data_IF_457704993537
#
_entry.id   IF_457704993537
#
_cell.length_a   1.000
_cell.length_b   1.000
_cell.length_c   1.000
_cell.angle_alpha   90.00
_cell.angle_beta   90.00
_cell.angle_gamma   90.00
#
_symmetry.space_group_name_H-M   'P 1'
#
loop_
_entity.id
_entity.type
_entity.pdbx_description
1 polymer ?
#
# COMPACT_ATOMS: atom_id res chain seq x y z
N UNK A 1 -4.86 -3.19 10.14
CA UNK A 1 -5.88 -3.27 10.03
C UNK A 1 -6.71 -2.06 10.32
N UNK A 2 -6.33 -0.53 10.49
CA UNK A 2 -6.65 0.68 9.37
C UNK A 2 -8.08 1.05 10.71
N UNK A 3 -8.23 0.13 11.60
CA UNK A 3 -9.13 0.54 12.63
C UNK A 3 -10.31 -0.43 12.32
N UNK A 4 -10.38 -1.22 11.55
CA UNK A 4 -11.74 -2.08 10.97
C UNK A 4 -12.01 -2.54 11.94
N UNK A 5 -13.72 -2.44 11.97
CA UNK A 5 -15.02 -1.80 11.10
C UNK A 5 -14.75 -0.47 11.32
N UNK A 6 -14.11 -0.27 12.21
CA UNK A 6 -14.16 1.60 12.74
C UNK A 6 -12.86 2.43 12.22
N UNK A 7 -13.20 2.84 11.08
CA UNK A 7 -12.25 3.50 10.44
C UNK A 7 -12.39 4.50 10.62
N UNK A 8 -12.75 5.32 10.93
CA UNK A 8 -13.47 6.94 11.26
C UNK A 8 -12.65 7.23 12.71
N UNK A 9 -13.06 6.10 13.52
CA UNK A 9 -11.78 6.19 14.61
C UNK A 9 -10.69 6.32 14.95
N UNK A 10 -10.01 5.52 13.85
CA UNK A 10 -8.67 5.49 13.58
C UNK A 10 -7.88 6.63 12.88
N UNK A 11 -9.29 6.94 11.59
CA UNK A 11 -8.49 8.33 11.55
C UNK A 11 -8.18 9.79 11.87
N UNK A 12 -9.24 9.84 13.00
CA UNK A 12 -9.53 10.69 14.08
C UNK A 12 -8.35 10.73 15.11
N UNK A 13 -8.21 9.40 15.19
CA UNK A 13 -6.19 9.35 16.26
C UNK A 13 -5.46 9.60 15.27
N UNK A 14 -4.98 9.10 14.15
CA UNK A 14 -4.24 9.05 13.25
C UNK A 14 -4.00 10.30 12.66
N UNK A 15 -4.82 10.77 12.65
CA UNK A 15 -4.22 12.69 12.79
C UNK A 15 -3.94 13.47 13.14
N UNK A 16 -4.18 12.92 14.82
CA UNK A 16 -3.48 13.99 16.04
C UNK A 16 -2.06 13.24 16.33
N UNK A 17 -1.68 11.92 16.48
CA UNK A 17 -0.89 11.46 16.75
C UNK A 17 0.03 10.99 15.59
N UNK A 18 0.67 12.16 15.34
CA UNK A 18 1.92 11.85 14.08
C UNK A 18 2.63 10.26 13.86
N UNK A 19 2.88 9.25 14.93
CA UNK A 19 3.50 8.09 15.19
C UNK A 19 2.84 7.26 14.63
N UNK A 20 1.27 7.01 14.20
CA UNK A 20 0.01 6.05 14.10
C UNK A 20 0.43 6.04 12.40
N UNK A 21 0.24 4.99 12.08
CA UNK A 21 0.70 4.08 10.69
C UNK A 21 -0.70 3.21 10.14
N UNK A 22 -1.18 3.66 9.21
CA UNK A 22 -2.51 2.81 8.64
C UNK A 22 -1.91 1.64 7.80
N UNK A 23 -1.94 0.45 8.62
CA UNK A 23 -1.54 -1.09 7.95
C UNK A 23 -2.89 -1.56 7.07
N UNK A 24 -2.55 -1.93 5.88
CA UNK A 24 -3.55 -2.37 4.99
C UNK A 24 -3.37 -3.82 4.76
N UNK A 25 -3.64 -4.60 6.12
CA UNK A 25 -3.98 -5.16 6.86
C UNK A 25 -5.57 -5.90 7.05
N UNK A 26 -6.09 -7.04 6.29
CA UNK A 26 -7.19 -7.19 6.35
C UNK A 26 -8.19 -6.34 5.46
N UNK A 27 -7.46 -5.06 5.07
CA UNK A 27 -8.20 -4.00 4.15
C UNK A 27 -8.22 -4.70 2.48
N UNK A 28 -6.77 -5.10 2.62
CA UNK A 28 -6.59 -5.29 1.32
C UNK A 28 -7.26 -6.42 0.42
N UNK A 29 -7.59 -7.53 0.96
CA UNK A 29 -8.68 -8.49 -0.14
C UNK A 29 -9.54 -7.84 -0.54
N UNK A 30 -10.28 -6.47 0.36
CA UNK A 30 -11.67 -6.29 -0.23
C UNK A 30 -11.41 -5.60 -2.20
N UNK A 31 -10.09 -5.14 -2.44
CA UNK A 31 -9.37 -5.05 -3.48
C UNK A 31 -10.13 -6.01 -4.62
N UNK A 32 -10.63 -7.09 -4.40
CA UNK A 32 -10.91 -8.45 -5.18
C UNK A 32 -12.51 -8.34 -4.69
N UNK A 33 -13.12 -8.40 -3.61
CA UNK A 33 -14.46 -9.03 -3.27
C UNK A 33 -15.36 -7.36 -3.11
N UNK A 34 -15.02 -6.35 -2.64
CA UNK A 34 -15.31 -5.37 -2.99
C UNK A 34 -14.58 -4.04 -2.44
N UNK A 35 -14.77 -3.83 -4.55
CA UNK A 35 -13.55 -3.04 -4.81
C UNK A 35 -13.60 -1.20 -4.68
N UNK A 36 -14.93 -1.19 -4.79
CA UNK A 36 -15.59 -0.01 -4.25
C UNK A 36 -15.09 0.47 -2.51
N UNK A 37 -15.26 -0.70 -1.77
CA UNK A 37 -15.06 -0.24 -0.43
C UNK A 37 -13.67 0.01 -0.38
N UNK A 38 -12.87 -0.74 -0.63
CA UNK A 38 -11.73 -0.59 -0.64
C UNK A 38 -11.19 0.88 -1.45
N UNK A 39 -11.91 1.64 -2.04
CA UNK A 39 -11.47 2.70 -2.76
C UNK A 39 -11.88 3.70 -1.59
N UNK A 40 -13.16 3.78 -0.86
CA UNK A 40 -13.00 4.33 -0.22
C UNK A 40 -12.55 4.62 1.16
N UNK A 41 -11.84 2.63 1.76
CA UNK A 41 -11.22 3.06 2.72
C UNK A 41 -9.88 3.88 2.12
N UNK A 42 -9.02 3.80 1.02
CA UNK A 42 -7.84 4.41 0.54
C UNK A 42 -8.09 5.34 0.50
N UNK A 43 -9.29 6.15 0.01
CA UNK A 43 -9.32 7.81 0.05
C UNK A 43 -9.66 8.59 1.47
N UNK A 44 -10.25 7.85 2.36
CA UNK A 44 -9.96 8.28 3.73
C UNK A 44 -8.76 7.94 4.54
N UNK A 45 -8.11 7.10 4.01
CA UNK A 45 -6.81 7.33 4.85
C UNK A 45 -5.68 8.33 4.10
N UNK A 46 -6.12 8.57 2.56
CA UNK A 46 -5.36 9.11 1.95
C UNK A 46 -5.62 10.57 2.37
N UNK A 47 -6.76 11.09 2.55
CA UNK A 47 -7.39 12.87 3.12
C UNK A 47 -6.83 12.87 4.65
N UNK A 48 -7.24 11.65 5.45
CA UNK A 48 -6.56 12.10 6.81
C UNK A 48 -5.27 12.20 7.34
N UNK A 49 -4.33 10.90 6.87
CA UNK A 49 -3.02 10.98 7.33
C UNK A 49 -2.46 10.62 6.14
N UNK A 50 -2.63 10.56 5.00
CA UNK A 50 -1.83 11.59 3.72
C UNK A 50 -0.85 9.68 3.10
N UNK A 51 -0.25 9.85 2.42
CA UNK A 51 0.51 9.13 1.82
C UNK A 51 1.58 7.78 2.30
N UNK A 52 2.36 8.75 3.21
CA UNK A 52 3.64 8.96 3.94
C UNK A 52 3.12 8.25 5.28
N UNK A 53 2.06 7.66 5.98
CA UNK A 53 1.50 6.71 7.24
C UNK A 53 0.62 6.00 6.70
N UNK A 54 0.67 4.99 5.57
CA UNK A 54 -0.03 3.58 4.95
C UNK A 54 1.19 2.72 4.88
N UNK A 55 0.87 1.81 5.44
CA UNK A 55 1.49 0.59 4.86
C UNK A 55 0.85 -0.76 4.27
N UNK A 56 1.68 -1.12 3.51
CA UNK A 56 1.30 -2.31 2.92
C UNK A 56 0.86 -3.47 4.05
N UNK A 57 -0.12 -4.39 3.86
CA UNK A 57 0.25 -5.70 4.60
C UNK A 57 -0.63 -6.63 3.74
N UNK A 58 -0.26 -7.91 3.60
CA UNK A 58 -1.06 -9.12 2.70
C UNK A 58 -2.05 -9.89 3.29
N UNK A 59 -1.52 -10.32 4.49
CA UNK A 59 -1.86 -10.77 5.61
C UNK A 59 -1.33 -11.86 4.86
N UNK A 60 -0.11 -12.79 4.48
CA UNK A 60 0.18 -13.81 4.05
C UNK A 60 0.33 -15.17 5.34
N UNK A 61 -0.02 -16.55 4.41
CA UNK A 61 -0.94 -17.25 4.79
C UNK A 61 -2.23 -17.47 5.30
N UNK A 62 -2.99 -15.66 4.75
CA UNK A 62 -3.79 -16.17 4.08
C UNK A 62 -4.56 -16.16 2.87
N UNK A 63 -3.50 -15.22 2.28
CA UNK A 63 -3.58 -14.45 1.20
C UNK A 63 -2.60 -14.41 0.50
N UNK A 64 -1.93 -15.18 -1.02
CA UNK A 64 -0.57 -14.79 -1.45
C UNK A 64 -0.38 -13.20 -2.34
N UNK A 65 0.47 -12.86 -1.70
CA UNK A 65 0.79 -11.33 -2.17
C UNK A 65 0.80 -10.89 -3.47
N UNK A 66 1.42 -12.07 -4.28
CA UNK A 66 1.44 -12.05 -6.06
C UNK A 66 0.04 -10.68 -6.27
N UNK A 67 -1.31 -11.54 -6.44
CA UNK A 67 -2.06 -11.04 -7.17
C UNK A 67 -2.58 -9.64 -6.15
N UNK A 68 -2.72 -9.05 -4.69
CA UNK A 68 -2.72 -8.54 -4.23
C UNK A 68 -2.22 -7.28 -4.45
N UNK A 69 -0.78 -7.36 -5.07
CA UNK A 69 0.28 -6.74 -5.37
C UNK A 69 -0.70 -6.05 -7.09
N UNK A 70 -1.05 -6.86 -8.13
CA UNK A 70 -0.94 -7.07 -9.22
C UNK A 70 -2.27 -6.24 -9.05
N UNK A 71 -3.65 -6.41 -8.13
CA UNK A 71 -4.57 -5.39 -8.15
C UNK A 71 -4.41 -4.27 -7.48
N UNK A 72 -3.62 -3.94 -6.49
CA UNK A 72 -3.31 -2.82 -5.99
C UNK A 72 -2.66 -1.92 -7.16
N UNK A 73 -1.56 -2.38 -8.04
CA UNK A 73 -1.46 -1.50 -8.63
C UNK A 73 -2.05 -1.29 -10.07
N UNK A 74 -3.27 -2.27 -10.40
CA UNK A 74 -4.15 -1.81 -11.52
C UNK A 74 -5.15 -0.74 -10.88
N UNK A 75 -5.63 -0.81 -9.63
CA UNK A 75 -6.68 0.10 -8.57
C UNK A 75 -6.49 1.37 -9.64
N UNK A 76 -7.61 1.81 -9.43
CA UNK A 76 -7.80 3.62 -9.43
C UNK A 76 -9.00 3.62 -8.83
N UNK A 77 -9.00 4.91 -8.36
CA UNK A 77 -10.68 5.66 -7.33
C UNK A 77 -10.90 5.84 -8.17
N UNK A 78 -12.36 5.41 -8.12
CA UNK A 78 -13.90 5.81 -8.82
C UNK A 78 -13.89 7.65 -9.27
N UNK A 79 -14.52 7.85 -9.67
CA UNK A 79 -14.59 9.67 -10.37
C UNK A 79 -15.37 10.20 -9.00
N UNK A 80 -16.14 10.02 -8.63
CA UNK A 80 -17.01 10.51 -7.18
C UNK A 80 -16.41 10.67 -6.01
N UNK A 81 -15.49 8.93 -5.62
CA UNK A 81 -14.55 9.22 -4.53
C UNK A 81 -13.69 9.99 -4.67
N UNK A 82 -13.10 9.98 -5.77
CA UNK A 82 -11.88 11.08 -6.13
C UNK A 82 -12.24 12.82 -6.05
N UNK A 83 -13.34 13.11 -6.62
CA UNK A 83 -14.31 14.22 -6.61
C UNK A 83 -14.60 15.22 -5.18
N UNK A 84 -15.11 13.76 -4.22
CA UNK A 84 -15.39 14.12 -2.98
C UNK A 84 -14.15 14.32 -2.06
N UNK A 85 -12.99 13.54 -1.97
CA UNK A 85 -12.20 13.37 -1.40
C UNK A 85 -10.93 14.29 -1.61
N UNK A 86 -10.99 14.62 -2.83
CA UNK A 86 -9.99 15.47 -4.12
C UNK A 86 -8.42 14.66 -3.69
N UNK A 87 -8.66 13.53 -2.92
CA UNK A 87 -6.85 12.48 -3.13
C UNK A 87 -6.30 12.44 -4.59
N UNK A 88 -5.38 12.16 -4.74
CA UNK A 88 -4.79 11.59 -5.78
C UNK A 88 -4.43 10.02 -5.39
N UNK A 89 -4.23 8.62 -5.95
CA UNK A 89 -4.12 7.20 -5.92
C UNK A 89 -3.38 6.84 -7.57
N UNK A 90 -2.18 7.28 -7.20
CA UNK A 90 -1.19 7.67 -8.66
C UNK A 90 -0.08 6.77 -8.42
N UNK A 91 0.63 6.11 -9.12
CA UNK A 91 1.97 5.46 -9.02
C UNK A 91 3.12 5.47 -8.07
N UNK A 92 3.13 7.20 -7.93
CA UNK A 92 3.85 7.66 -6.79
C UNK A 92 3.23 7.29 -5.52
N UNK A 93 1.93 7.56 -5.12
CA UNK A 93 1.52 6.76 -3.59
C UNK A 93 1.31 5.59 -2.74
N UNK A 94 1.40 5.00 -4.77
CA UNK A 94 1.25 3.25 -4.59
C UNK A 94 2.52 2.46 -4.43
N UNK A 95 3.75 3.26 -4.72
CA UNK A 95 5.14 2.86 -4.18
C UNK A 95 5.36 3.32 -3.24
N UNK A 96 5.21 4.65 -2.38
CA UNK A 96 5.36 4.86 -1.22
C UNK A 96 4.32 3.49 0.29
N UNK A 97 3.22 2.84 -0.35
CA UNK A 97 2.52 2.16 -0.25
C UNK A 97 3.06 1.00 0.35
N UNK A 98 3.72 0.60 -0.78
CA UNK A 98 4.24 -0.85 -1.43
C UNK A 98 5.30 -0.99 -0.68
N UNK A 99 6.32 -0.20 0.04
CA UNK A 99 7.71 -0.51 0.32
C UNK A 99 8.17 1.08 0.84
N UNK A 100 8.14 2.05 0.31
CA UNK A 100 9.25 3.25 1.05
C UNK A 100 8.47 3.95 2.39
N UNK A 101 7.49 3.57 2.65
CA UNK A 101 6.90 3.98 3.96
C UNK A 101 7.61 3.20 4.81
N UNK A 102 7.44 2.19 4.40
CA UNK A 102 7.95 0.58 5.32
C UNK A 102 9.70 0.77 5.81
N UNK A 103 10.33 1.23 4.19
CA UNK A 103 11.68 1.55 4.53
C UNK A 103 12.27 2.86 5.40
N UNK A 104 11.63 3.94 5.34
CA UNK A 104 11.40 5.18 6.19
C UNK A 104 11.31 4.76 7.37
N UNK A 105 10.43 3.81 7.92
CA UNK A 105 10.27 4.25 9.48
C UNK A 105 11.07 2.94 9.98
N UNK A 106 11.85 2.00 9.22
CA UNK A 106 12.58 0.86 9.82
C UNK A 106 14.11 1.58 9.42
N UNK A 107 14.74 2.80 8.65
CA UNK A 107 15.85 3.17 8.46
C UNK A 107 16.46 2.46 7.42
N UNK A 108 16.03 1.98 6.60
CA UNK A 108 16.15 1.14 5.20
C UNK A 108 16.45 1.83 4.49
N UNK A 109 17.36 2.14 3.95
CA UNK A 109 18.28 3.02 2.94
C UNK A 109 17.93 1.74 1.59
N UNK A 110 16.91 2.36 0.74
CA UNK A 110 16.43 1.56 -0.68
C UNK A 110 17.62 1.59 -1.57
N UNK A 111 18.48 2.69 -1.83
CA UNK A 111 19.22 2.66 -2.83
C UNK A 111 20.84 1.83 -2.53
N UNK A 112 20.75 1.65 -1.21
CA UNK A 112 21.94 0.71 -0.91
C UNK A 112 21.22 -0.99 -0.49
N UNK A 113 20.40 -0.90 -0.52
CA UNK A 113 19.70 -2.31 -0.61
C UNK A 113 19.75 -3.28 -1.91
N UNK A 114 19.09 -1.86 -3.24
CA UNK A 114 19.14 -2.33 -4.92
C UNK A 114 20.42 -2.25 -4.65
N UNK A 115 21.61 -1.77 -4.88
CA UNK A 115 22.90 -2.41 -5.39
C UNK A 115 23.69 -3.32 -4.36
N UNK A 116 23.23 -4.06 -3.29
CA UNK A 116 23.54 -5.03 -2.55
C UNK A 116 22.83 -6.40 -3.56
N UNK A 117 21.44 -6.13 -3.76
CA UNK A 117 20.42 -7.16 -4.33
C UNK A 117 21.24 -7.32 -5.85
N UNK A 118 22.22 -6.58 -6.57
CA UNK A 118 22.32 -6.89 -7.69
C UNK A 118 23.54 -8.04 -8.06
N UNK A 119 24.08 -8.53 -7.26
CA UNK A 119 24.66 -9.54 -6.66
C UNK A 119 23.93 -11.13 -6.33
N UNK A 120 22.95 -10.43 -5.84
CA UNK A 120 21.81 -11.71 -5.33
C UNK A 120 21.30 -12.64 -6.87
N UNK A 121 22.11 -13.72 -6.55
CA UNK A 121 21.41 -15.16 -7.46
C UNK A 121 19.59 -14.79 -7.94
N UNK A 122 19.29 -14.58 -6.63
CA UNK A 122 17.80 -14.86 -6.80
C UNK A 122 17.04 -13.38 -7.62
N UNK A 123 17.61 -12.40 -7.31
CA UNK A 123 17.30 -11.20 -8.14
C UNK A 123 17.81 -11.45 -9.60
N UNK A 124 19.04 -12.10 -10.14
CA UNK A 124 19.24 -12.56 -11.23
C UNK A 124 18.85 -12.90 -11.89
N UNK A 125 17.72 -14.31 -11.17
CA UNK A 125 16.48 -15.16 -11.97
C UNK A 125 15.60 -14.86 -12.39
N UNK A 126 15.01 -13.97 -10.74
CA UNK A 126 14.12 -13.13 -11.67
C UNK A 126 13.76 -11.84 -12.91
N UNK A 127 15.26 -11.38 -13.28
CA UNK A 127 15.63 -10.35 -13.75
C UNK A 127 15.49 -10.82 -15.46
N UNK A 128 15.68 -12.07 -15.00
CA UNK A 128 16.02 -13.02 -16.45
C UNK A 128 14.65 -13.68 -17.08
N UNK A 129 13.66 -14.39 -16.04
CA UNK A 129 12.11 -14.51 -16.29
C UNK A 129 11.57 -13.24 -16.64
N UNK A 130 11.37 -11.91 -16.42
CA UNK A 130 11.03 -11.13 -17.17
C UNK A 130 11.65 -11.00 -18.74
N UNK A 131 11.94 -11.31 -18.90
CA UNK A 131 13.00 -11.22 -20.38
C UNK A 131 12.69 -12.15 -21.68
N UNK A 132 11.71 -13.50 -21.05
CA UNK A 132 11.38 -14.30 -21.46
C UNK A 132 10.04 -14.29 -22.06
N UNK A 133 9.01 -13.64 -21.32
CA UNK A 133 8.01 -13.40 -21.70
C UNK A 133 7.80 -12.49 -22.50
#
# INVERSE_FOLDING_TARGET
HVGLPLLEDFCWIATQERNVYGGLAVAMPFIHTRPRYFAEIISELLYWIGPDRILFGSDYAIWEPSWLIEKFMAMELPEDIREETGVTFDRSVKKKILGENAAALYGIDIEARKEKFRECDLARMIASRERIA
#
